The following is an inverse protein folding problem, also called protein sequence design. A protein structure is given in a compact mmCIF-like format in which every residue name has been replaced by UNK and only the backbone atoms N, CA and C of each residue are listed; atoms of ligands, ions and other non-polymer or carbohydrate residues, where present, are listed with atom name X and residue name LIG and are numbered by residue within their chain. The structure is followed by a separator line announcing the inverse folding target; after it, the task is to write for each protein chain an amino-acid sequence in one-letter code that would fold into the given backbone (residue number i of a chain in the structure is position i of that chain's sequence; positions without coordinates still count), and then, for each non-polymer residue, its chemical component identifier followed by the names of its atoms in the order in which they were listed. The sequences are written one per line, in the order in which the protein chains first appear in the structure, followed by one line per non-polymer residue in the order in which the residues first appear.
data_IF_645662877344
#
_entry.id   IF_645662877344
#
_cell.length_a   1.000
_cell.length_b   1.000
_cell.length_c   1.000
_cell.angle_alpha   90.00
_cell.angle_beta   90.00
_cell.angle_gamma   90.00
#
_symmetry.space_group_name_H-M   'P 1'
#
loop_
_entity.id
_entity.type
_entity.pdbx_description
1 polymer ?
#
# COMPACT_ATOMS: atom_id res chain seq x y z
N UNK A 1 -6.38 -1.50 -21.00
CA UNK A 1 -6.93 -0.86 -20.19
C UNK A 1 -5.71 -0.97 -19.01
N UNK A 2 -4.65 -0.15 -18.82
CA UNK A 2 -3.88 -0.49 -17.60
C UNK A 2 -4.03 0.12 -16.01
N UNK A 3 -4.01 -1.05 -15.13
CA UNK A 3 -4.46 -0.49 -13.93
C UNK A 3 -3.45 -0.23 -13.04
N UNK A 4 -3.51 0.58 -12.13
CA UNK A 4 -2.35 1.41 -11.03
C UNK A 4 -2.52 0.89 -9.70
N UNK A 5 -3.07 0.14 -9.30
CA UNK A 5 -3.39 -0.68 -8.13
C UNK A 5 -1.60 -1.07 -8.07
N UNK A 6 -1.42 -0.94 -6.65
CA UNK A 6 0.19 -1.63 -5.98
C UNK A 6 0.01 -2.64 -5.26
N UNK A 7 0.60 -3.43 -5.33
CA UNK A 7 0.67 -4.70 -4.26
C UNK A 7 0.12 -4.28 -3.00
N UNK A 8 0.31 -2.99 -1.77
CA UNK A 8 -0.33 -2.63 -0.53
C UNK A 8 -1.39 -2.98 -0.65
N UNK A 9 -2.30 -2.26 -1.64
CA UNK A 9 -3.56 -1.93 -1.64
C UNK A 9 -4.15 -2.46 -1.76
N UNK A 10 -3.87 -3.64 -2.72
CA UNK A 10 -4.30 -5.08 -3.12
C UNK A 10 -4.41 -6.31 -1.88
N UNK A 11 -3.35 -5.90 -1.78
CA UNK A 11 -3.05 -7.04 -0.20
C UNK A 11 -3.93 -6.75 0.94
N UNK A 12 -4.19 -5.26 1.24
CA UNK A 12 -5.14 -5.09 2.25
C UNK A 12 -6.77 -4.93 1.60
N UNK A 13 -7.26 -4.91 0.31
CA UNK A 13 -8.81 -5.02 -0.32
C UNK A 13 -8.66 -3.25 -0.06
N UNK A 14 -7.56 -2.54 -0.49
CA UNK A 14 -7.96 -0.39 -0.04
C UNK A 14 -8.41 -0.44 -1.65
N UNK A 15 -9.32 -0.94 -2.21
CA UNK A 15 -9.68 -0.58 -3.71
C UNK A 15 -11.12 -0.79 -3.89
N UNK A 16 -11.49 -0.56 -5.11
CA UNK A 16 -13.33 -0.82 -5.26
C UNK A 16 -12.94 -2.06 -6.10
N UNK A 17 -13.52 -2.91 -5.61
CA UNK A 17 -13.71 -4.37 -6.74
C UNK A 17 -14.52 -4.37 -7.72
N UNK A 18 -13.89 -5.17 -9.14
CA UNK A 18 -14.79 -4.43 -10.28
C UNK A 18 -14.66 -2.86 -10.85
N UNK A 19 -13.91 -1.77 -10.12
CA UNK A 19 -13.78 -1.15 -10.29
C UNK A 19 -13.00 -0.28 -11.29
N UNK A 20 -12.32 0.48 -11.76
CA UNK A 20 -11.69 1.05 -12.67
C UNK A 20 -10.14 0.75 -12.20
N UNK A 21 -9.63 0.30 -11.10
CA UNK A 21 -8.60 0.44 -10.43
C UNK A 21 -8.43 -1.59 -10.39
N UNK A 22 -9.34 -2.10 -10.98
CA UNK A 22 -9.11 -3.64 -10.66
C UNK A 22 -9.75 -4.21 -11.77
N UNK A 23 -10.96 -3.99 -12.55
CA UNK A 23 -11.46 -4.48 -14.17
C UNK A 23 -10.17 -3.64 -14.87
N UNK A 24 -8.96 -4.15 -14.95
CA UNK A 24 -8.14 -3.93 -15.90
C UNK A 24 -7.32 -5.01 -17.03
N UNK A 25 -6.75 -4.96 -17.91
CA UNK A 25 -6.17 -5.71 -18.77
C UNK A 25 -4.87 -6.61 -18.09
N UNK A 26 -4.10 -5.29 -18.16
CA UNK A 26 -2.78 -5.33 -17.38
C UNK A 26 -2.84 -4.16 -15.60
N UNK A 27 -2.09 -5.00 -14.91
CA UNK A 27 -1.16 -4.16 -13.80
C UNK A 27 0.25 -4.47 -13.33
N UNK A 28 0.78 -3.55 -14.25
CA UNK A 28 2.17 -3.35 -13.75
C UNK A 28 2.77 -3.16 -12.32
N UNK A 29 2.09 -2.40 -11.77
CA UNK A 29 2.81 -2.20 -10.39
C UNK A 29 1.82 -3.17 -9.20
N UNK A 30 1.18 -4.16 -9.83
CA UNK A 30 0.71 -5.34 -8.51
C UNK A 30 1.83 -5.48 -7.60
N UNK A 31 3.22 -6.01 -8.30
CA UNK A 31 3.90 -6.97 -7.73
C UNK A 31 4.92 -5.73 -6.65
N UNK A 32 4.53 -4.59 -6.67
CA UNK A 32 5.31 -3.60 -5.97
C UNK A 32 4.48 -2.97 -4.84
N UNK A 33 5.02 -2.90 -3.94
CA UNK A 33 4.73 -2.16 -2.89
C UNK A 33 4.55 -0.94 -2.72
N UNK A 34 3.91 0.27 -1.67
CA UNK A 34 3.65 2.01 -2.17
C UNK A 34 4.98 2.04 -2.17
N UNK A 35 5.72 1.65 -1.23
CA UNK A 35 7.19 2.53 -0.82
C UNK A 35 7.74 2.04 -2.14
N UNK A 36 7.96 0.79 -2.60
CA UNK A 36 8.54 0.99 -4.07
C UNK A 36 8.11 1.39 -4.87
N UNK A 37 7.06 1.87 -5.22
CA UNK A 37 6.29 2.82 -6.21
C UNK A 37 6.99 3.83 -5.98
N UNK A 38 7.09 4.47 -4.70
CA UNK A 38 7.57 5.92 -4.71
C UNK A 38 9.40 5.72 -4.94
N UNK A 39 9.96 4.91 -4.61
CA UNK A 39 11.31 4.68 -5.39
C UNK A 39 11.52 4.21 -6.84
N UNK A 40 10.36 3.66 -7.59
CA UNK A 40 10.36 3.54 -8.83
C UNK A 40 10.16 5.14 -9.67
N UNK A 41 9.42 5.60 -8.67
CA UNK A 41 8.94 7.31 -9.49
C UNK A 41 9.88 7.87 -9.30
N UNK A 42 11.04 7.83 -8.15
CA UNK A 42 12.35 8.78 -7.98
C UNK A 42 13.16 8.59 -9.17
N UNK A 43 12.89 7.24 -9.42
CA UNK A 43 13.83 6.67 -10.37
C UNK A 43 13.65 7.15 -12.26
N UNK A 44 12.42 7.45 -12.11
CA UNK A 44 11.64 8.15 -13.55
C UNK A 44 11.53 9.17 -13.97
N UNK A 45 12.40 9.90 -12.67
CA UNK A 45 12.51 11.06 -12.00
C UNK A 45 10.80 12.20 -12.74
N UNK A 46 10.18 11.41 -11.64
CA UNK A 46 8.62 11.86 -11.61
C UNK A 46 8.63 13.31 -10.73
N UNK A 47 7.87 14.07 -11.20
CA UNK A 47 7.94 15.82 -9.74
C UNK A 47 7.91 15.19 -8.65
N UNK A 48 8.59 15.80 -7.38
CA UNK A 48 8.52 15.94 -6.00
C UNK A 48 7.13 16.05 -5.68
N UNK A 49 6.27 16.99 -6.27
CA UNK A 49 5.11 17.69 -5.71
C UNK A 49 4.14 16.14 -6.13
N UNK A 50 4.19 15.31 -6.53
CA UNK A 50 3.62 13.87 -6.92
C UNK A 50 4.06 13.18 -6.02
N UNK A 51 5.12 12.36 -5.91
CA UNK A 51 5.73 11.99 -5.09
C UNK A 51 5.64 11.45 -3.34
N UNK A 52 5.77 13.20 -3.04
CA UNK A 52 5.45 13.81 -1.93
C UNK A 52 3.80 13.63 -1.47
N UNK A 53 2.94 13.67 -2.50
CA UNK A 53 1.49 13.87 -2.21
C UNK A 53 1.09 12.83 -1.52
N UNK A 54 0.06 13.21 -0.16
CA UNK A 54 -0.47 11.99 0.26
C UNK A 54 -0.84 11.54 -0.15
N UNK A 55 -0.95 10.21 -0.13
CA UNK A 55 -1.87 9.24 -0.91
C UNK A 55 -2.93 9.17 -0.29
N UNK A 56 -3.97 9.09 -1.54
CA UNK A 56 -5.15 9.53 -1.30
C UNK A 56 -6.12 8.53 -2.61
N UNK A 57 -7.76 8.37 -2.25
CA UNK A 57 -8.70 7.50 -3.48
C UNK A 57 -8.74 8.90 -3.86
N UNK A 58 -9.01 9.63 -3.20
CA UNK A 58 -9.59 10.86 -4.45
C UNK A 58 -11.10 10.78 -4.15
N UNK A 59 -12.03 9.75 -3.66
CA UNK A 59 -13.60 9.55 -3.46
C UNK A 59 -14.40 10.15 -2.96
N UNK A 60 -13.79 11.26 -1.46
CA UNK A 60 -14.78 12.12 -1.16
C UNK A 60 -14.01 13.61 -0.99
N UNK A 61 -14.72 14.37 -1.00
CA UNK A 61 -14.33 15.61 -0.44
C UNK A 61 -13.47 15.54 1.01
N UNK A 62 -12.57 15.99 1.26
CA UNK A 62 -11.87 16.01 2.42
C UNK A 62 -11.19 14.93 3.14
N UNK A 63 -11.31 13.86 2.56
CA UNK A 63 -10.22 12.49 2.48
C UNK A 63 -9.17 12.68 2.10
N UNK A 64 -8.02 12.98 2.24
CA UNK A 64 -7.25 13.02 2.21
C UNK A 64 -6.17 12.97 2.01
N UNK A 65 -6.27 11.68 2.72
CA UNK A 65 -4.88 10.87 3.51
C UNK A 65 -5.54 9.19 3.22
N UNK A 66 -4.98 8.51 3.11
CA UNK A 66 -5.32 7.42 3.17
C UNK A 66 -4.79 6.17 4.01
N UNK A 67 -3.50 6.86 4.62
CA UNK A 67 -3.17 6.35 5.65
C UNK A 67 -3.89 6.68 7.16
N UNK A 68 -4.52 7.39 7.30
CA UNK A 68 -5.47 8.51 8.07
C UNK A 68 -6.61 7.17 8.21
N UNK A 69 -7.27 7.03 6.72
CA UNK A 69 -8.03 5.75 6.96
C UNK A 69 -7.60 3.97 7.03
N UNK A 70 -6.14 4.22 6.46
CA UNK A 70 -5.54 2.35 6.73
C UNK A 70 -5.31 2.10 8.12
N UNK A 71 -5.00 3.61 9.11
CA UNK A 71 -4.69 3.99 10.27
C UNK A 71 -3.62 3.36 10.58
N UNK A 72 -2.44 3.38 9.78
CA UNK A 72 -1.36 2.81 9.63
C UNK A 72 -0.44 3.50 8.04
N UNK A 73 0.79 3.96 8.53
CA UNK A 73 2.00 4.57 7.58
C UNK A 73 2.06 3.25 6.48
N UNK A 74 2.22 3.07 5.19
CA UNK A 74 2.82 2.55 4.08
C UNK A 74 4.10 2.22 4.19
N UNK A 75 5.25 2.68 4.87
CA UNK A 75 6.51 2.43 5.25
C UNK A 75 6.35 1.15 6.75
N UNK A 76 5.23 1.14 7.76
CA UNK A 76 4.93 -0.03 8.47
C UNK A 76 3.94 -0.93 7.96
N UNK A 77 3.62 -0.99 7.29
CA UNK A 77 2.68 -1.63 6.62
C UNK A 77 3.27 -2.56 5.29
N UNK A 78 4.07 -1.69 4.69
CA UNK A 78 4.48 -2.78 3.70
C UNK A 78 5.61 -3.59 4.08
N UNK A 79 6.27 -3.15 5.15
CA UNK A 79 7.02 -4.53 6.02
C UNK A 79 7.02 -5.47 6.59
N UNK A 80 5.43 -5.22 7.10
CA UNK A 80 4.66 -6.09 7.92
C UNK A 80 3.84 -7.30 6.84
N UNK A 81 3.76 -6.90 5.58
CA UNK A 81 2.90 -7.44 4.56
C UNK A 81 4.20 -8.36 3.79
N UNK A 82 5.51 -7.37 3.86
CA UNK A 82 6.48 -8.82 3.25
C UNK A 82 7.23 -9.42 4.33
N UNK A 83 7.46 -9.34 5.66
CA UNK A 83 7.20 -10.46 6.75
C UNK A 83 6.41 -11.68 6.55
N UNK A 84 5.21 -11.09 6.40
CA UNK A 84 3.77 -12.08 6.32
C UNK A 84 3.98 -12.98 4.85
N UNK A 85 4.52 -12.52 3.89
CA UNK A 85 4.74 -12.70 2.75
C UNK A 85 6.07 -13.93 2.48
N UNK A 86 7.18 -13.61 3.22
CA UNK A 86 8.13 -14.49 3.47
C UNK A 86 8.42 -15.33 4.77
N UNK A 87 7.08 -15.60 5.49
CA UNK A 87 6.61 -16.53 5.76
C UNK A 87 7.09 -16.39 7.28
N UNK A 88 7.47 -15.25 7.94
CA UNK A 88 7.41 -15.10 9.38
C UNK A 88 5.98 -15.18 10.14
N UNK A 89 6.65 -16.08 11.47
CA UNK A 89 5.16 -16.11 12.52
C UNK A 89 5.03 -14.81 12.74
N UNK A 90 3.65 -14.93 13.16
CA UNK A 90 2.56 -13.66 13.74
C UNK A 90 3.40 -13.09 15.05
N UNK A 91 4.02 -13.52 16.21
CA UNK A 91 4.87 -13.55 17.22
C UNK A 91 5.82 -13.04 16.91
N UNK A 92 6.95 -13.51 15.69
CA UNK A 92 8.03 -12.54 15.65
C UNK A 92 7.55 -11.36 14.87
N UNK A 93 6.74 -10.76 14.14
CA UNK A 93 6.05 -9.41 13.60
C UNK A 93 6.05 -8.76 14.63
N UNK A 94 5.12 -9.41 15.36
CA UNK A 94 4.56 -8.20 16.41
C UNK A 94 5.06 -8.08 17.44
N UNK A 95 6.15 -8.79 17.82
CA UNK A 95 7.39 -8.16 18.48
C UNK A 95 8.59 -7.44 17.78
N UNK A 96 8.97 -7.62 17.08
CA UNK A 96 9.84 -6.89 15.70
C UNK A 96 9.13 -5.50 15.74
N UNK A 97 7.96 -5.08 15.48
CA UNK A 97 7.37 -4.18 15.43
C UNK A 97 6.50 -3.21 17.08
N UNK A 98 6.51 -4.35 17.78
CA UNK A 98 6.30 -4.10 19.38
C UNK A 98 4.75 -3.35 19.11
N UNK A 99 4.12 -4.85 18.64
CA UNK A 99 2.83 -4.31 18.14
C UNK A 99 2.17 -5.60 19.19
N UNK A 100 1.21 -4.94 20.23
CA UNK A 100 0.36 -5.39 20.88
C UNK A 100 -0.31 -6.89 20.37
N UNK A 101 -0.18 -8.09 20.52
CA UNK A 101 -0.82 -9.21 19.58
C UNK A 101 -1.94 -9.21 20.64
N UNK A 102 -2.80 -8.87 20.14
CA UNK A 102 -4.17 -9.14 21.02
C UNK A 102 -4.92 -10.57 20.76
N UNK A 103 -4.58 -11.69 19.49
CA UNK A 103 -4.63 -12.71 19.42
C UNK A 103 -4.60 -13.84 20.27
N UNK A 104 -5.48 -13.49 21.10
CA UNK A 104 -5.97 -15.09 22.03
C UNK A 104 -7.39 -15.72 21.41
#
# INVERSE_FOLDING_TARGET
MVGAANKSEYKIGYFVKHGCDDATDIMPLLNLYKTQVRELARYLNIPTRIIKKPSSPDVMPGLADGEEVIRISYEKMDLILLALEKGWKLSDIAKFFKIRSDIN
#
